data_IF_302725560692
#
_entry.id   IF_302725560692
#
_cell.length_a   1.000
_cell.length_b   1.000
_cell.length_c   1.000
_cell.angle_alpha   90.00
_cell.angle_beta   90.00
_cell.angle_gamma   90.00
#
_symmetry.space_group_name_H-M   'P 1'
#
loop_
_entity.id
_entity.type
_entity.pdbx_description
1 polymer ?
#
# COMPACT_ATOMS: atom_id res chain seq x y z
N UNK A 1 8.79 46.93 -42.54
CA UNK A 1 6.96 46.65 -43.04
C UNK A 1 6.93 45.31 -43.06
N UNK A 2 6.62 44.23 -42.64
CA UNK A 2 5.89 43.12 -43.02
C UNK A 2 4.52 43.34 -42.52
N UNK A 3 3.44 42.88 -43.50
CA UNK A 3 2.12 43.48 -42.82
C UNK A 3 1.53 41.94 -42.56
N UNK A 4 1.05 42.41 -40.83
CA UNK A 4 0.51 41.32 -40.07
C UNK A 4 -0.63 40.65 -40.92
N UNK A 5 -1.18 39.49 -41.07
CA UNK A 5 -2.21 38.92 -41.56
C UNK A 5 -3.44 38.75 -40.36
N UNK A 6 -3.68 39.59 -39.91
CA UNK A 6 -4.94 39.82 -39.11
C UNK A 6 -6.07 38.29 -40.06
N UNK A 7 -5.93 37.08 -38.77
CA UNK A 7 -7.21 36.19 -39.02
C UNK A 7 -8.27 36.55 -38.53
N UNK A 8 -9.14 37.25 -39.45
CA UNK A 8 -10.50 37.98 -39.16
C UNK A 8 -11.53 36.42 -38.45
N UNK A 9 -12.09 36.44 -37.23
CA UNK A 9 -13.19 35.65 -36.48
C UNK A 9 -13.83 35.68 -37.48
N UNK A 10 -14.53 34.59 -38.17
CA UNK A 10 -15.91 34.70 -38.59
C UNK A 10 -16.67 34.18 -37.95
N UNK A 11 -17.65 34.85 -37.83
CA UNK A 11 -19.03 34.20 -36.74
C UNK A 11 -19.62 33.10 -37.61
N UNK A 12 -19.85 32.44 -36.82
CA UNK A 12 -20.66 31.22 -37.47
C UNK A 12 -22.60 31.36 -37.60
N UNK A 13 -22.14 31.77 -39.26
CA UNK A 13 -23.95 31.47 -40.04
C UNK A 13 -24.66 30.58 -39.74
N UNK A 14 -26.17 30.86 -39.34
CA UNK A 14 -26.40 29.74 -39.40
C UNK A 14 -26.45 28.39 -38.25
N UNK A 15 -27.58 28.88 -36.94
CA UNK A 15 -28.34 27.48 -36.11
C UNK A 15 -29.65 27.09 -36.88
N UNK A 16 -29.50 25.64 -37.57
CA UNK A 16 -30.59 25.16 -38.04
C UNK A 16 -31.28 24.93 -37.25
N UNK A 17 -32.89 25.09 -37.47
CA UNK A 17 -33.87 24.88 -36.38
C UNK A 17 -34.04 23.37 -36.17
N UNK A 18 -34.92 23.24 -34.80
CA UNK A 18 -35.01 22.41 -34.07
C UNK A 18 -35.62 20.88 -34.50
N UNK A 19 -35.17 20.06 -34.95
CA UNK A 19 -35.79 18.61 -35.23
C UNK A 19 -35.82 17.76 -34.47
N UNK A 20 -37.34 17.09 -34.12
CA UNK A 20 -37.43 16.30 -32.87
C UNK A 20 -36.56 15.02 -32.71
N UNK A 21 -36.66 15.30 -31.44
CA UNK A 21 -35.54 14.77 -30.01
C UNK A 21 -34.90 12.83 -30.80
N UNK A 22 -35.85 12.61 -31.54
CA UNK A 22 -35.10 10.91 -31.61
C UNK A 22 -34.14 10.81 -32.81
N UNK A 23 -34.34 11.39 -33.71
CA UNK A 23 -33.30 10.84 -34.71
C UNK A 23 -31.74 11.30 -34.88
N UNK A 24 -31.35 12.59 -33.77
CA UNK A 24 -30.51 13.29 -33.96
C UNK A 24 -29.32 12.16 -32.77
N UNK A 25 -30.12 11.73 -31.99
CA UNK A 25 -29.19 11.04 -30.97
C UNK A 25 -28.46 9.41 -31.46
N UNK A 26 -29.45 9.18 -32.65
CA UNK A 26 -29.60 8.04 -33.72
C UNK A 26 -28.08 8.14 -34.74
N UNK A 27 -28.47 9.37 -34.81
CA UNK A 27 -27.09 9.74 -35.80
C UNK A 27 -25.79 9.81 -35.03
N UNK A 28 -25.99 11.07 -34.10
CA UNK A 28 -24.66 10.87 -33.70
C UNK A 28 -24.05 9.66 -33.16
N UNK A 29 -24.46 8.57 -32.33
CA UNK A 29 -23.72 7.31 -32.26
C UNK A 29 -23.60 6.40 -33.82
N UNK A 30 -24.09 6.48 -34.51
CA UNK A 30 -23.67 6.09 -35.66
C UNK A 30 -22.64 6.72 -36.13
N UNK A 31 -22.17 7.96 -36.35
CA UNK A 31 -20.92 8.60 -36.63
C UNK A 31 -19.76 8.15 -35.85
N UNK A 32 -19.72 8.71 -34.92
CA UNK A 32 -19.28 8.01 -33.56
C UNK A 32 -18.56 6.95 -33.34
N UNK A 33 -18.84 5.61 -34.39
CA UNK A 33 -18.48 4.24 -34.40
C UNK A 33 -18.00 4.40 -35.56
N UNK A 34 -17.76 5.21 -36.62
CA UNK A 34 -16.91 5.03 -38.24
C UNK A 34 -15.98 6.00 -38.21
N UNK A 35 -15.78 7.06 -37.11
CA UNK A 35 -14.91 8.09 -37.49
C UNK A 35 -13.70 7.65 -36.00
N UNK A 36 -14.08 6.59 -35.50
CA UNK A 36 -13.07 6.89 -34.21
C UNK A 36 -12.63 4.89 -33.82
N UNK A 37 -12.53 4.28 -35.06
CA UNK A 37 -11.66 2.84 -34.81
C UNK A 37 -10.05 3.52 -34.36
N UNK A 38 -10.17 3.09 -32.61
CA UNK A 38 -8.36 2.88 -32.18
C UNK A 38 -7.84 2.38 -33.07
N UNK A 39 -7.23 2.49 -33.92
CA UNK A 39 -6.39 1.87 -34.23
C UNK A 39 -5.43 1.21 -33.14
N UNK A 40 -6.01 -0.24 -32.88
CA UNK A 40 -5.09 -0.73 -31.82
C UNK A 40 -3.79 -1.68 -31.99
N UNK A 41 -2.36 -0.68 -31.95
CA UNK A 41 -1.17 -1.03 -32.67
C UNK A 41 -1.35 -1.88 -31.66
N UNK A 42 -0.33 -3.32 -32.78
CA UNK A 42 -0.38 -4.50 -32.54
C UNK A 42 1.13 -3.92 -31.87
N UNK A 43 1.13 -4.51 -30.75
CA UNK A 43 2.91 -4.82 -29.68
C UNK A 43 3.78 -5.70 -30.32
N UNK A 44 4.57 -5.34 -31.24
CA UNK A 44 5.41 -6.79 -31.71
C UNK A 44 6.04 -7.46 -30.80
N UNK A 45 6.05 -8.38 -30.27
CA UNK A 45 6.50 -9.20 -29.42
C UNK A 45 7.97 -9.62 -29.31
N UNK A 46 8.60 -8.53 -29.52
CA UNK A 46 10.18 -8.45 -29.20
C UNK A 46 10.50 -8.17 -27.88
N UNK A 47 10.37 -9.20 -26.85
CA UNK A 47 11.15 -9.34 -25.55
C UNK A 47 12.56 -8.90 -25.52
N UNK A 48 13.40 -8.29 -25.30
CA UNK A 48 14.83 -7.57 -25.61
C UNK A 48 15.83 -8.77 -25.33
N UNK A 49 16.62 -9.03 -25.67
CA UNK A 49 17.59 -10.49 -25.22
C UNK A 49 18.02 -10.51 -24.16
N UNK A 50 18.38 -10.99 -23.27
CA UNK A 50 18.50 -11.66 -22.17
C UNK A 50 17.58 -11.30 -20.83
N UNK A 51 16.51 -10.49 -21.19
CA UNK A 51 14.83 -10.90 -20.37
C UNK A 51 13.65 -11.87 -20.43
N UNK A 52 13.55 -12.33 -19.20
CA UNK A 52 13.00 -13.68 -18.95
C UNK A 52 11.44 -12.95 -19.26
N UNK A 53 11.12 -14.41 -20.46
CA UNK A 53 9.80 -13.90 -20.54
C UNK A 53 8.53 -14.14 -19.40
N UNK A 54 7.78 -13.32 -19.15
CA UNK A 54 6.59 -14.35 -18.18
C UNK A 54 5.25 -14.46 -19.22
N UNK A 55 5.52 -13.95 -20.38
CA UNK A 55 4.29 -14.78 -21.24
C UNK A 55 4.63 -14.19 -22.14
N UNK A 56 3.60 -14.39 -23.70
CA UNK A 56 3.98 -13.76 -25.17
C UNK A 56 3.98 -12.10 -24.97
N UNK A 57 3.54 -11.15 -24.09
CA UNK A 57 3.58 -9.88 -24.14
C UNK A 57 4.00 -9.00 -23.39
N UNK A 58 4.22 -9.59 -22.04
CA UNK A 58 5.39 -9.11 -21.01
C UNK A 58 6.47 -10.30 -20.36
N UNK A 59 7.94 -9.35 -20.79
CA UNK A 59 8.99 -9.51 -20.16
C UNK A 59 9.58 -8.58 -19.07
N UNK A 60 10.38 -9.37 -18.59
CA UNK A 60 11.09 -8.63 -16.99
C UNK A 60 12.71 -8.55 -17.13
N UNK A 61 13.38 -7.91 -17.04
CA UNK A 61 14.87 -8.19 -17.00
C UNK A 61 14.93 -7.65 -15.54
N UNK A 62 16.40 -8.00 -15.25
CA UNK A 62 16.78 -7.42 -14.00
C UNK A 62 18.58 -7.65 -13.40
N UNK A 63 18.89 -6.73 -13.11
CA UNK A 63 19.79 -6.20 -12.62
C UNK A 63 20.74 -6.49 -11.17
N UNK A 64 21.55 -6.44 -10.48
CA UNK A 64 21.63 -5.74 -9.15
C UNK A 64 20.89 -4.56 -8.84
N UNK A 65 20.94 -3.47 -9.69
CA UNK A 65 20.22 -1.98 -9.64
C UNK A 65 18.57 -2.30 -9.10
N UNK A 66 18.30 -2.78 -10.27
CA UNK A 66 16.58 -2.77 -10.78
C UNK A 66 16.15 -3.32 -11.47
N UNK A 67 15.19 -3.74 -11.44
CA UNK A 67 13.98 -4.53 -12.26
C UNK A 67 13.14 -3.76 -13.91
N UNK A 68 12.95 -4.18 -14.22
CA UNK A 68 12.47 -3.67 -15.55
C UNK A 68 11.83 -4.66 -16.29
N UNK A 69 10.37 -3.78 -16.44
CA UNK A 69 9.14 -4.96 -16.82
C UNK A 69 8.75 -4.17 -18.23
N UNK A 70 8.47 -5.06 -19.56
CA UNK A 70 8.52 -4.62 -20.95
C UNK A 70 7.18 -5.57 -21.35
N UNK A 71 6.63 -4.36 -22.35
CA UNK A 71 5.34 -4.94 -23.13
C UNK A 71 5.93 -4.69 -24.06
N UNK A 72 6.42 -6.14 -25.03
CA UNK A 72 6.53 -6.54 -25.95
C UNK A 72 8.36 -5.76 -25.72
N UNK A 73 8.69 -5.17 -26.53
CA UNK A 73 10.38 -4.51 -26.45
C UNK A 73 10.20 -3.20 -25.55
N UNK A 74 9.07 -2.88 -25.40
CA UNK A 74 9.14 -1.58 -24.96
C UNK A 74 9.23 -1.30 -23.60
N UNK A 75 10.24 -1.09 -22.67
CA UNK A 75 10.15 -0.94 -21.17
C UNK A 75 9.00 0.65 -20.70
N UNK A 76 8.16 -0.77 -19.83
CA UNK A 76 6.73 -0.06 -18.87
C UNK A 76 6.85 0.69 -17.64
N UNK A 77 7.80 0.11 -17.31
CA UNK A 77 8.09 0.31 -15.72
C UNK A 77 9.52 0.05 -15.07
N UNK A 78 9.80 0.50 -13.92
CA UNK A 78 11.29 0.19 -13.18
C UNK A 78 10.91 0.28 -11.78
N UNK A 79 11.68 -0.98 -11.25
CA UNK A 79 11.95 -0.41 -9.39
C UNK A 79 13.31 -1.27 -8.70
N UNK A 80 13.35 -0.50 -8.16
CA UNK A 80 14.90 -0.91 -7.53
C UNK A 80 14.83 -2.41 -7.06
N UNK A 81 15.90 -3.14 -7.30
CA UNK A 81 15.87 -4.65 -7.23
C UNK A 81 15.98 -5.03 -5.59
N UNK A 82 15.97 -4.62 -4.73
CA UNK A 82 15.50 -4.30 -3.42
C UNK A 82 14.31 -4.36 -2.59
N UNK A 83 13.40 -3.80 -3.14
CA UNK A 83 12.49 -3.21 -3.12
C UNK A 83 11.33 -3.97 -3.39
N UNK A 84 11.08 -4.79 -2.62
CA UNK A 84 9.83 -5.98 -2.01
C UNK A 84 8.43 -5.68 -2.28
N UNK A 85 8.12 -4.01 -1.65
CA UNK A 85 6.81 -3.23 -1.52
C UNK A 85 6.54 -3.55 -3.12
N UNK A 86 7.42 -2.42 -4.04
CA UNK A 86 6.87 -2.32 -5.38
C UNK A 86 7.05 -3.76 -6.37
N UNK A 87 8.14 -4.34 -5.93
CA UNK A 87 7.64 -5.66 -6.58
C UNK A 87 6.00 -6.07 -6.35
N UNK A 88 5.79 -6.33 -5.33
CA UNK A 88 4.51 -7.02 -5.02
C UNK A 88 3.26 -6.11 -5.69
N UNK A 89 3.72 -4.76 -5.19
CA UNK A 89 2.79 -3.69 -6.28
C UNK A 89 2.74 -3.56 -7.76
N UNK A 90 3.69 -3.69 -8.53
CA UNK A 90 3.89 -4.36 -10.08
C UNK A 90 3.27 -5.28 -10.63
N UNK A 91 3.85 -6.72 -9.64
CA UNK A 91 3.43 -7.87 -10.30
C UNK A 91 1.60 -7.90 -10.18
N UNK A 92 1.08 -7.25 -8.71
CA UNK A 92 -0.04 -7.23 -8.68
C UNK A 92 -1.28 -6.49 -9.26
N UNK A 93 -1.07 -5.34 -9.98
CA UNK A 93 -1.02 -4.48 -11.05
C UNK A 93 -1.15 -4.93 -12.48
N UNK A 94 -0.08 -6.36 -13.21
CA UNK A 94 0.25 -6.57 -14.14
C UNK A 94 -1.19 -7.80 -13.96
N UNK A 95 -1.82 -8.30 -13.14
CA UNK A 95 -2.41 -9.18 -12.47
C UNK A 95 -4.15 -8.48 -13.21
N UNK A 96 -4.34 -7.40 -12.12
CA UNK A 96 -5.21 -6.59 -12.18
C UNK A 96 -5.71 -5.63 -13.47
N UNK A 97 -4.83 -5.49 -14.06
CA UNK A 97 -4.98 -4.99 -15.52
C UNK A 97 -5.57 -6.09 -16.59
N UNK A 98 -5.27 -7.59 -16.25
CA UNK A 98 -5.20 -8.64 -17.29
C UNK A 98 -3.80 -8.69 -18.24
N UNK A 99 -2.67 -8.27 -18.04
CA UNK A 99 -1.54 -8.40 -18.76
C UNK A 99 -0.52 -9.86 -18.13
N UNK A 100 -0.94 -10.21 -16.73
CA UNK A 100 -0.54 -11.40 -16.47
C UNK A 100 -1.07 -11.78 -15.68
N UNK A 101 -1.19 -13.43 -15.64
CA UNK A 101 -2.18 -14.29 -14.98
C UNK A 101 -1.13 -15.28 -13.25
N UNK A 102 -2.26 -15.08 -12.24
CA UNK A 102 -1.19 -14.92 -11.40
C UNK A 102 -0.23 -16.82 -11.53
N UNK A 103 -0.76 -17.82 -12.11
CA UNK A 103 0.08 -18.64 -12.37
C UNK A 103 1.75 -18.23 -13.20
N UNK A 104 1.87 -17.23 -14.02
CA UNK A 104 2.49 -16.76 -14.72
C UNK A 104 3.64 -16.03 -13.82
N UNK A 105 3.36 -15.02 -12.61
CA UNK A 105 4.21 -14.70 -11.75
C UNK A 105 4.90 -15.46 -10.79
N UNK A 106 3.99 -16.80 -10.55
CA UNK A 106 4.25 -17.41 -10.04
C UNK A 106 5.39 -18.41 -10.35
N UNK A 107 5.26 -18.59 -11.50
CA UNK A 107 6.44 -19.78 -12.19
C UNK A 107 7.84 -18.48 -12.37
N UNK A 108 7.71 -17.31 -12.73
CA UNK A 108 9.03 -16.60 -13.39
C UNK A 108 9.29 -16.00 -12.39
N UNK A 109 8.65 -15.87 -10.73
CA UNK A 109 9.20 -15.39 -9.85
C UNK A 109 9.70 -16.15 -8.95
N UNK A 110 9.29 -17.92 -9.12
CA UNK A 110 9.30 -18.24 -8.11
C UNK A 110 8.23 -17.93 -6.89
N UNK A 111 7.61 -16.98 -6.70
CA UNK A 111 6.94 -16.60 -5.21
C UNK A 111 5.46 -17.50 -5.28
N UNK A 112 5.57 -17.65 -4.15
CA UNK A 112 4.79 -18.42 -3.07
C UNK A 112 3.16 -17.79 -3.80
N UNK A 113 2.08 -19.25 -3.99
CA UNK A 113 0.58 -18.26 -4.67
C UNK A 113 0.09 -17.88 -3.91
N UNK A 114 0.15 -17.83 -2.39
CA UNK A 114 -0.25 -17.43 -1.10
C UNK A 114 0.53 -15.87 -1.16
N UNK A 115 1.64 -15.52 -1.46
CA UNK A 115 1.92 -13.84 -1.20
C UNK A 115 1.23 -13.28 -2.70
N UNK A 116 1.25 -13.99 -3.89
CA UNK A 116 0.77 -13.15 -5.36
C UNK A 116 -0.97 -13.27 -4.51
N UNK A 117 -1.70 -13.93 -4.35
CA UNK A 117 -3.18 -13.60 -4.00
C UNK A 117 -3.11 -12.51 -2.92
N UNK A 118 -2.53 -12.57 -1.90
CA UNK A 118 -2.70 -11.83 -0.84
C UNK A 118 -2.14 -9.78 -1.43
N UNK A 119 -0.92 -9.91 -2.50
CA UNK A 119 -0.86 -8.73 -2.84
C UNK A 119 -1.65 -7.91 -4.04
N UNK A 120 -2.78 -9.27 -4.82
CA UNK A 120 -4.01 -8.84 -5.40
C UNK A 120 -4.54 -8.08 -4.50
N UNK A 121 -5.44 -8.97 -3.38
CA UNK A 121 -6.86 -8.39 -2.53
C UNK A 121 -6.07 -7.18 -2.05
N UNK A 122 -4.98 -7.12 -1.52
CA UNK A 122 -3.97 -6.26 -1.20
C UNK A 122 -4.28 -4.77 -1.60
N UNK A 123 -3.99 -4.83 -3.15
CA UNK A 123 -4.27 -3.70 -4.10
C UNK A 123 -5.90 -3.27 -4.22
N UNK A 124 -6.75 -4.43 -4.53
CA UNK A 124 -7.96 -4.49 -4.87
C UNK A 124 -8.93 -3.50 -3.54
N UNK A 125 -8.64 -3.87 -2.52
CA UNK A 125 -9.19 -3.28 -1.01
C UNK A 125 -8.41 -2.20 -0.18
N UNK A 126 -7.16 -2.10 -0.91
CA UNK A 126 -6.35 -1.13 -0.23
C UNK A 126 -5.50 0.19 -1.34
N UNK A 127 -5.96 -0.38 -2.31
CA UNK A 127 -5.36 0.08 -3.73
C UNK A 127 -3.61 0.36 -3.33
N UNK A 128 -3.06 1.50 -4.26
CA UNK A 128 -1.13 1.38 -3.82
C UNK A 128 -0.85 2.15 -2.96
N UNK A 129 -1.45 2.68 -1.83
CA UNK A 129 -1.55 3.16 -0.53
C UNK A 129 -0.92 2.37 0.24
N UNK A 130 -2.26 0.91 0.20
CA UNK A 130 -2.20 -0.09 1.20
C UNK A 130 -0.31 -1.26 1.02
N UNK A 131 0.13 -0.72 0.52
CA UNK A 131 1.71 -1.52 -0.35
C UNK A 131 2.79 -0.44 1.05
N UNK A 132 2.56 0.57 1.01
CA UNK A 132 3.47 1.15 1.30
C UNK A 132 2.92 1.80 2.99
N UNK A 133 1.81 1.09 3.40
CA UNK A 133 0.98 1.82 4.58
C UNK A 133 1.78 0.96 5.96
N UNK A 134 2.93 1.95 7.02
CA UNK A 134 3.43 1.15 8.02
C UNK A 134 2.59 0.04 8.74
N UNK A 135 3.06 -1.64 8.80
CA UNK A 135 2.62 -2.36 8.99
C UNK A 135 2.10 -2.05 10.88
N UNK A 136 1.10 -1.79 11.39
CA UNK A 136 0.20 -1.52 12.67
C UNK A 136 1.40 -2.81 13.48
N UNK A 137 1.95 -1.80 14.41
CA UNK A 137 2.44 -2.83 15.46
C UNK A 137 1.70 -3.64 16.30
N UNK A 138 2.49 -4.77 16.45
CA UNK A 138 1.55 -5.82 17.26
C UNK A 138 1.40 -5.22 18.57
N UNK A 139 0.08 -4.43 18.85
CA UNK A 139 -0.27 -4.06 20.43
C UNK A 139 0.05 -5.36 21.18
N UNK A 140 0.31 -5.01 22.42
CA UNK A 140 1.15 -5.50 23.04
C UNK A 140 0.12 -7.36 23.72
N UNK A 141 1.21 -8.13 24.28
CA UNK A 141 1.00 -9.52 23.81
C UNK A 141 -0.43 -9.37 24.95
N UNK A 142 -1.02 -11.22 24.92
CA UNK A 142 -2.56 -11.28 25.37
C UNK A 142 -2.31 -11.12 26.83
N UNK A 143 -1.01 -11.04 27.25
CA UNK A 143 -1.25 -11.32 29.07
C UNK A 143 -1.64 -9.61 29.89
N UNK A 144 -1.20 -8.29 28.98
CA UNK A 144 -1.52 -7.09 29.53
C UNK A 144 -2.70 -6.35 28.62
N UNK A 145 -3.80 -7.05 29.17
CA UNK A 145 -4.51 -6.42 28.24
C UNK A 145 -4.56 -4.71 28.69
N UNK A 146 -5.77 -3.93 28.34
CA UNK A 146 -5.87 -2.55 28.80
C UNK A 146 -6.70 -2.31 30.60
N UNK A 147 -7.58 -3.81 30.49
CA UNK A 147 -8.21 -3.93 31.55
C UNK A 147 -7.08 -4.69 32.68
N UNK A 148 -6.77 -5.49 32.77
CA UNK A 148 -5.18 -5.89 33.41
C UNK A 148 -4.03 -4.82 33.70
N UNK A 149 -3.42 -3.85 32.54
CA UNK A 149 -2.70 -2.93 33.32
C UNK A 149 -3.99 -1.76 33.86
N UNK A 150 -5.06 -1.43 33.61
CA UNK A 150 -5.72 -0.69 34.14
C UNK A 150 -5.67 -1.12 36.53
N UNK A 151 -5.54 -2.18 36.26
CA UNK A 151 -5.86 -3.06 37.80
C UNK A 151 -4.21 -3.10 38.27
N UNK A 152 -2.94 -3.04 37.44
CA UNK A 152 -2.06 -3.12 37.59
C UNK A 152 -1.55 -1.57 38.12
N UNK A 153 -1.79 -1.11 37.47
CA UNK A 153 -1.59 0.51 37.85
C UNK A 153 -2.30 0.73 39.26
N UNK A 154 -3.46 0.14 39.23
CA UNK A 154 -4.25 0.72 40.79
C UNK A 154 -3.36 0.08 41.40
N UNK A 155 -3.02 -1.44 41.31
CA UNK A 155 -1.96 -2.15 42.72
C UNK A 155 -0.66 -1.04 43.00
N UNK A 156 0.01 -0.71 42.39
CA UNK A 156 1.10 -0.25 42.01
C UNK A 156 0.71 1.42 42.86
N UNK A 157 -0.27 1.90 42.43
CA UNK A 157 -0.26 3.31 42.83
C UNK A 157 -0.60 3.35 44.63
N UNK A 158 -1.43 1.93 44.75
CA UNK A 158 -2.03 1.75 46.13
C UNK A 158 -0.13 0.97 46.95
N UNK A 159 0.75 1.14 46.81
CA UNK A 159 2.26 1.27 47.02
C UNK A 159 2.21 -0.43 47.11
N UNK A 160 1.62 -1.39 46.39
CA UNK A 160 2.21 -3.36 46.20
C UNK A 160 3.41 -3.06 45.49
N UNK A 161 4.35 -3.95 45.81
CA UNK A 161 5.19 -4.17 45.16
C UNK A 161 5.05 -4.90 43.94
N UNK A 162 5.87 -4.78 43.04
CA UNK A 162 6.17 -5.43 41.44
C UNK A 162 5.41 -7.27 41.29
N UNK A 163 6.41 -7.84 43.02
CA UNK A 163 6.30 -9.16 42.98
C UNK A 163 4.74 -9.51 43.59
N UNK A 164 4.27 -8.75 44.51
CA UNK A 164 2.71 -8.79 44.66
C UNK A 164 1.99 -8.35 44.00
N UNK A 165 1.69 -7.44 43.33
CA UNK A 165 0.66 -7.32 41.73
C UNK A 165 1.24 -7.96 41.06
N UNK A 166 2.45 -8.44 40.75
CA UNK A 166 2.08 -10.37 39.67
C UNK A 166 1.89 -11.51 40.29
N UNK A 167 1.98 -11.77 41.45
CA UNK A 167 1.48 -13.13 41.48
C UNK A 167 -0.34 -12.43 41.82
N UNK A 168 -1.07 -11.45 41.98
CA UNK A 168 -2.31 -11.10 42.37
C UNK A 168 -2.68 -11.06 40.67
N UNK A 169 -2.14 -10.83 40.39
CA UNK A 169 -2.97 -10.57 38.43
C UNK A 169 -2.37 -12.24 37.81
N UNK A 170 -1.87 -12.98 38.44
CA UNK A 170 -1.25 -14.43 37.71
C UNK A 170 -0.17 -14.16 36.48
N UNK A 171 0.32 -13.01 36.52
CA UNK A 171 1.19 -12.47 35.48
C UNK A 171 2.75 -12.96 35.66
N UNK A 172 3.88 -13.13 34.86
CA UNK A 172 4.65 -13.23 35.21
C UNK A 172 4.99 -11.54 35.58
N UNK A 173 6.53 -11.54 36.65
CA UNK A 173 7.24 -10.25 37.09
C UNK A 173 7.48 -9.97 36.00
N UNK A 174 8.74 -10.64 35.15
CA UNK A 174 9.25 -9.97 33.99
C UNK A 174 8.32 -9.21 32.69
N UNK A 175 6.92 -9.65 32.70
CA UNK A 175 5.84 -9.05 31.99
C UNK A 175 5.94 -7.72 32.71
N UNK A 176 5.81 -7.68 34.31
CA UNK A 176 5.34 -5.93 34.58
C UNK A 176 6.39 -5.37 34.70
N UNK A 177 7.88 -5.69 34.69
CA UNK A 177 8.79 -5.27 34.43
C UNK A 177 9.13 -4.29 32.71
N UNK A 178 9.04 -5.48 32.27
CA UNK A 178 8.46 -4.77 30.80
C UNK A 178 7.68 -3.57 29.97
N UNK A 179 6.54 -3.45 30.85
CA UNK A 179 5.38 -3.03 31.15
C UNK A 179 5.76 -1.43 31.56
N UNK A 180 6.77 -1.61 32.60
CA UNK A 180 6.92 -0.15 33.57
C UNK A 180 8.27 0.40 32.29
N UNK A 181 9.15 -0.50 32.12
CA UNK A 181 10.23 0.11 30.96
C UNK A 181 9.78 0.38 30.06
N UNK A 182 8.64 -0.12 29.06
CA UNK A 182 8.15 0.64 28.28
C UNK A 182 7.47 1.52 28.31
N UNK A 183 7.00 1.87 29.72
CA UNK A 183 6.48 3.59 29.98
C UNK A 183 4.85 3.16 30.17
N UNK A 184 4.14 1.56 30.04
CA UNK A 184 3.14 1.31 30.29
C UNK A 184 2.51 1.12 31.34
N UNK A 185 3.43 1.07 31.93
CA UNK A 185 3.52 0.78 33.93
C UNK A 185 3.97 2.11 34.44
N UNK A 186 3.29 2.54 35.19
CA UNK A 186 4.41 3.90 36.47
C UNK A 186 4.51 3.49 37.37
N UNK A 187 5.71 3.80 38.11
CA UNK A 187 5.91 3.76 39.85
C UNK A 187 5.32 4.54 40.66
N UNK A 188 5.03 4.36 41.46
CA UNK A 188 4.61 5.36 42.38
C UNK A 188 6.08 6.30 42.99
N UNK A 189 6.19 7.31 42.64
CA UNK A 189 7.70 8.29 42.66
C UNK A 189 7.55 7.99 44.62
N UNK A 190 9.06 7.24 44.78
CA UNK A 190 9.29 7.08 46.44
C UNK A 190 9.66 8.58 46.73
N UNK A 191 8.58 9.44 47.78
CA UNK A 191 8.93 10.29 48.28
C UNK A 191 9.64 9.56 49.27
N UNK A 192 11.03 10.05 49.62
CA UNK A 192 11.92 9.48 50.74
C UNK A 192 11.33 9.67 51.76
N UNK A 193 10.87 9.02 52.95
CA UNK A 193 10.93 9.17 54.22
C UNK A 193 12.11 9.23 55.02
N UNK A 194 12.26 10.29 55.26
CA UNK A 194 14.14 10.88 56.12
C UNK A 194 13.08 10.49 57.76
N UNK A 195 13.91 9.66 58.10
CA UNK A 195 13.22 8.81 59.49
C UNK A 195 14.34 9.99 60.55
N UNK A 196 13.42 11.27 61.12
CA UNK A 196 14.18 11.97 62.16
C UNK A 196 14.82 11.20 63.51
N UNK A 197 16.23 11.24 63.42
CA UNK A 197 17.17 10.24 64.50
C UNK A 197 16.79 11.19 66.18
N UNK A 198 16.27 10.96 67.17
CA UNK A 198 15.86 11.47 67.81
C UNK A 198 17.52 11.32 68.90
N UNK A 199 17.95 13.12 68.75
CA UNK A 199 18.85 12.80 69.81
C UNK A 199 18.55 12.72 71.12
N UNK A 200 18.84 11.45 71.56
CA UNK A 200 18.68 11.33 73.28
C UNK A 200 19.73 12.64 74.14
N UNK A 201 19.78 13.11 74.54
CA UNK A 201 20.47 13.66 75.95
C UNK A 201 21.61 13.27 76.78
#
# INVERSE_FOLDING_TARGET
>A
MQREKHRTISEPKHLPKEKKNGTFLIEITKKQREEGATKQQIILPCIPMGATEINSRVGVWRDDQQWTYFLGGHPVYSHRADDRRMFRLVTAQLIESGGCRQVDIIRTFGVPKRNVIRAVNKLRQEGVEGFFKPRPARQGGTVLTPPVLAKAQSLLDEHHSRSEVAKELGVKYDTLRKAINDGRLKEPTHLQFQPNHPVIR
#
